data_IF_673618725684
#
_entry.id   IF_673618725684
#
_cell.length_a   1.000
_cell.length_b   1.000
_cell.length_c   1.000
_cell.angle_alpha   90.00
_cell.angle_beta   90.00
_cell.angle_gamma   90.00
#
_symmetry.space_group_name_H-M   'P 1'
#
loop_
_entity.id
_entity.type
_entity.pdbx_description
1 polymer ?
#
# COMPACT_ATOMS: atom_id res chain seq x y z
N UNK A 1 -31.08 11.36 -14.26
CA UNK A 1 -30.51 12.38 -14.04
C UNK A 1 -29.94 12.58 -13.08
N UNK A 2 -29.79 11.47 -12.31
CA UNK A 2 -28.93 11.64 -10.78
C UNK A 2 -27.62 11.18 -11.44
N UNK A 3 -27.36 10.15 -12.63
CA UNK A 3 -25.98 9.86 -13.24
C UNK A 3 -25.19 10.94 -13.76
N UNK A 4 -26.22 12.05 -14.10
CA UNK A 4 -25.40 13.48 -14.68
C UNK A 4 -25.04 13.82 -13.50
N UNK A 5 -25.72 13.88 -12.50
CA UNK A 5 -25.08 15.35 -11.70
C UNK A 5 -23.98 14.39 -10.86
N UNK A 6 -24.10 13.07 -10.53
CA UNK A 6 -22.41 12.60 -9.99
C UNK A 6 -21.52 12.44 -11.35
N UNK A 7 -21.91 12.28 -12.38
CA UNK A 7 -20.63 13.06 -13.17
C UNK A 7 -20.34 13.92 -12.94
N UNK A 8 -20.61 15.38 -12.72
CA UNK A 8 -20.23 16.59 -12.46
C UNK A 8 -19.35 16.40 -11.60
N UNK A 9 -20.06 16.14 -10.44
CA UNK A 9 -19.36 16.16 -9.62
C UNK A 9 -17.79 15.21 -9.04
N UNK A 10 -17.96 14.04 -9.90
CA UNK A 10 -16.23 13.04 -10.46
C UNK A 10 -15.79 14.17 -11.30
N UNK A 11 -16.33 14.86 -11.83
CA UNK A 11 -15.09 15.70 -12.65
C UNK A 11 -14.80 16.94 -12.09
N UNK A 12 -15.30 17.21 -10.98
CA UNK A 12 -14.70 18.53 -10.43
C UNK A 12 -13.94 17.76 -9.54
N UNK A 13 -13.91 16.65 -9.06
CA UNK A 13 -13.04 16.00 -8.14
C UNK A 13 -11.62 15.56 -9.05
N UNK A 14 -11.80 15.43 -10.22
CA UNK A 14 -10.75 14.71 -11.63
C UNK A 14 -9.61 15.85 -11.60
N UNK A 15 -10.65 17.15 -11.55
CA UNK A 15 -9.92 18.43 -12.18
C UNK A 15 -8.78 18.74 -11.14
N UNK A 16 -9.67 18.72 -9.84
CA UNK A 16 -8.97 19.06 -8.55
C UNK A 16 -7.53 18.17 -8.36
N UNK A 17 -8.18 16.68 -8.34
CA UNK A 17 -6.56 15.78 -8.50
C UNK A 17 -5.64 16.18 -9.55
N UNK A 18 -5.98 16.50 -10.94
CA UNK A 18 -5.24 16.88 -11.68
C UNK A 18 -4.57 18.18 -11.35
N UNK A 19 -4.68 18.87 -10.92
CA UNK A 19 -4.51 19.98 -10.57
C UNK A 19 -3.19 19.59 -9.94
N UNK A 20 -3.47 18.91 -8.89
CA UNK A 20 -2.20 19.09 -7.37
C UNK A 20 -1.50 17.65 -8.36
N UNK A 21 -1.62 17.40 -9.20
CA UNK A 21 -0.20 16.12 -9.53
C UNK A 21 1.01 16.83 -10.06
N UNK A 22 1.37 17.93 -10.15
CA UNK A 22 2.45 18.85 -10.01
C UNK A 22 2.96 18.79 -8.79
N UNK A 23 2.29 19.55 -8.24
CA UNK A 23 2.51 18.98 -6.41
C UNK A 23 2.99 18.01 -6.03
N UNK A 24 2.21 16.63 -6.45
CA UNK A 24 2.28 15.47 -5.85
C UNK A 24 3.51 15.00 -6.02
N UNK A 25 4.65 15.31 -7.31
CA UNK A 25 5.92 14.73 -7.86
C UNK A 25 6.68 15.28 -6.97
N UNK A 26 6.39 17.01 -6.88
CA UNK A 26 7.12 17.79 -6.54
C UNK A 26 7.63 17.18 -4.76
N UNK A 27 6.58 16.89 -3.77
CA UNK A 27 6.77 15.92 -2.90
C UNK A 27 7.90 14.95 -2.61
N UNK A 28 8.63 14.33 -3.99
CA UNK A 28 9.57 13.10 -3.76
C UNK A 28 10.69 14.20 -4.22
N UNK A 29 10.74 14.94 -5.54
CA UNK A 29 11.52 15.89 -6.08
C UNK A 29 11.20 16.75 -6.90
N UNK A 30 11.56 17.95 -7.34
CA UNK A 30 11.72 18.39 -7.97
C UNK A 30 12.11 17.80 -9.33
N UNK A 31 12.56 17.37 -9.60
CA UNK A 31 13.26 16.26 -11.26
C UNK A 31 12.16 15.11 -11.15
N UNK A 32 11.67 14.65 -10.38
CA UNK A 32 10.44 14.03 -10.56
C UNK A 32 9.88 14.26 -11.88
N UNK A 33 10.05 13.03 -12.82
CA UNK A 33 8.78 13.37 -14.01
C UNK A 33 8.01 11.66 -14.20
N UNK A 34 6.86 11.80 -14.19
CA UNK A 34 5.91 10.96 -14.73
C UNK A 34 5.09 11.27 -15.42
N UNK A 35 4.07 10.38 -16.09
CA UNK A 35 3.00 10.69 -17.03
C UNK A 35 1.87 10.61 -16.19
N UNK A 36 0.56 11.88 -16.14
CA UNK A 36 -0.50 11.29 -15.20
C UNK A 36 -1.09 10.57 -15.34
N UNK A 37 -1.81 10.33 -14.52
CA UNK A 37 -2.55 9.27 -14.27
C UNK A 37 -3.64 9.01 -15.34
N UNK A 38 -3.72 7.07 -15.83
CA UNK A 38 -5.36 7.08 -16.60
C UNK A 38 -6.47 7.07 -14.87
N UNK A 39 -7.28 7.92 -15.57
CA UNK A 39 -8.58 8.05 -14.47
C UNK A 39 -9.80 7.40 -14.97
N UNK A 40 -10.29 6.45 -14.54
CA UNK A 40 -11.70 5.92 -14.46
C UNK A 40 -12.41 6.98 -13.46
N UNK A 41 -13.75 7.19 -14.47
CA UNK A 41 -14.78 8.00 -14.10
C UNK A 41 -16.02 6.89 -13.38
N UNK A 42 -15.98 6.08 -13.88
CA UNK A 42 -16.97 4.96 -13.82
C UNK A 42 -16.78 3.50 -14.00
N UNK A 43 -17.24 2.90 -13.25
CA UNK A 43 -16.62 1.72 -12.62
C UNK A 43 -16.68 0.14 -13.51
N UNK A 44 -17.40 0.68 -14.34
CA UNK A 44 -17.22 -0.05 -16.06
C UNK A 44 -15.59 0.19 -16.55
N UNK A 45 -15.08 1.18 -16.21
CA UNK A 45 -14.06 1.60 -16.81
C UNK A 45 -12.78 0.75 -15.55
N UNK A 46 -12.97 0.76 -14.17
CA UNK A 46 -12.23 0.22 -13.31
C UNK A 46 -11.80 -1.32 -13.92
N UNK A 47 -12.61 -1.83 -14.31
CA UNK A 47 -12.90 -3.44 -14.81
C UNK A 47 -11.69 -3.69 -15.50
N UNK A 48 -11.26 -2.41 -17.30
CA UNK A 48 -10.89 -2.19 -18.03
C UNK A 48 -9.36 -1.71 -17.75
N UNK A 49 -9.25 -0.67 -16.67
CA UNK A 49 -7.89 -0.38 -15.81
C UNK A 49 -7.38 -1.44 -14.80
N UNK A 50 -8.24 -2.24 -14.77
CA UNK A 50 -7.52 -3.51 -13.92
C UNK A 50 -7.66 -3.12 -12.33
N UNK A 51 -8.26 -2.12 -11.63
CA UNK A 51 -8.86 -1.71 -10.43
C UNK A 51 -10.34 -2.42 -9.54
N UNK A 52 -9.85 -3.64 -9.82
CA UNK A 52 -10.99 -4.86 -9.60
C UNK A 52 -10.51 -4.90 -8.13
N UNK A 53 -11.54 -3.89 -7.02
CA UNK A 53 -11.03 -3.79 -5.38
C UNK A 53 -10.45 -2.57 -4.74
N UNK A 54 -9.38 -2.35 -5.54
CA UNK A 54 -8.94 -0.82 -5.36
C UNK A 54 -9.16 0.57 -6.00
N UNK A 55 -8.73 1.37 -5.15
CA UNK A 55 -9.05 2.78 -5.63
C UNK A 55 -8.38 3.69 -6.48
N UNK A 56 -6.92 2.94 -6.47
CA UNK A 56 -6.00 3.54 -6.84
C UNK A 56 -4.66 2.38 -7.02
N UNK A 57 -4.46 1.92 -8.50
CA UNK A 57 -3.23 1.15 -8.70
C UNK A 57 -1.94 1.88 -9.35
N UNK A 58 -0.86 1.17 -9.07
CA UNK A 58 0.35 1.28 -9.57
C UNK A 58 1.06 0.18 -10.62
N UNK A 59 0.84 0.86 -11.65
CA UNK A 59 1.73 -0.39 -12.51
C UNK A 59 3.01 -0.12 -12.91
N UNK A 60 3.94 -0.87 -12.27
CA UNK A 60 5.28 -1.13 -12.31
C UNK A 60 6.08 -1.27 -13.10
N UNK A 61 5.43 -1.80 -14.30
CA UNK A 61 5.81 -2.19 -15.46
C UNK A 61 6.04 -1.19 -16.73
N UNK A 62 4.90 -0.71 -16.58
CA UNK A 62 4.48 0.52 -17.66
C UNK A 62 4.63 2.02 -17.11
N UNK A 63 5.45 2.05 -15.35
CA UNK A 63 4.68 3.08 -14.79
C UNK A 63 3.69 3.76 -14.76
N UNK A 64 2.62 3.55 -15.30
CA UNK A 64 1.29 4.24 -14.81
C UNK A 64 0.39 3.83 -13.57
N UNK A 65 0.27 5.37 -13.42
CA UNK A 65 -0.65 5.92 -12.44
C UNK A 65 -2.39 5.60 -12.46
N UNK A 66 -3.12 4.63 -11.63
CA UNK A 66 -4.40 4.54 -11.88
C UNK A 66 -5.44 4.51 -11.10
N UNK A 67 -6.54 5.43 -10.95
CA UNK A 67 -7.33 6.05 -10.38
C UNK A 67 -8.85 5.73 -11.04
N UNK A 68 -9.48 5.01 -9.56
CA UNK A 68 -10.83 5.22 -9.66
C UNK A 68 -11.47 6.11 -8.89
N UNK A 69 -12.27 7.01 -10.00
CA UNK A 69 -13.22 7.94 -9.03
C UNK A 69 -14.18 7.44 -8.44
N UNK A 70 -14.80 6.50 -9.38
CA UNK A 70 -16.10 5.67 -8.52
C UNK A 70 -15.52 4.98 -7.15
N UNK A 71 -14.63 4.46 -6.68
CA UNK A 71 -14.34 3.84 -5.73
C UNK A 71 -13.74 5.23 -4.41
N UNK A 72 -12.89 6.25 -4.72
CA UNK A 72 -12.32 7.29 -4.33
C UNK A 72 -13.96 8.08 -3.93
N UNK A 73 -14.95 8.13 -4.60
CA UNK A 73 -16.59 8.50 -3.89
C UNK A 73 -16.93 7.51 -2.99
N UNK A 74 -16.84 6.97 -3.42
CA UNK A 74 -17.25 5.22 -2.37
C UNK A 74 -16.51 5.76 -1.15
N UNK A 75 -15.25 5.84 -0.63
CA UNK A 75 -14.65 5.49 0.39
C UNK A 75 -14.46 7.50 0.78
N UNK A 76 -15.13 8.22 0.38
CA UNK A 76 -15.46 9.38 1.11
C UNK A 76 -14.01 9.81 0.87
N UNK A 77 -12.71 9.77 -0.53
CA UNK A 77 -11.36 10.43 -0.36
C UNK A 77 -11.52 11.38 -1.03
N UNK A 78 -12.22 11.70 -1.94
CA UNK A 78 -12.23 12.93 -2.46
C UNK A 78 -11.01 13.85 -2.13
N UNK A 79 -11.21 14.39 -0.99
CA UNK A 79 -10.23 15.54 -0.47
C UNK A 79 -8.69 14.74 0.04
N UNK A 80 -8.46 13.81 -0.08
CA UNK A 80 -7.01 13.36 -0.25
C UNK A 80 -6.01 13.10 -1.54
N UNK A 81 -7.01 13.93 -2.44
CA UNK A 81 -5.68 13.66 -3.55
C UNK A 81 -4.40 14.07 -3.99
N UNK A 82 -3.75 14.79 -3.05
CA UNK A 82 -2.31 14.94 -3.23
C UNK A 82 -1.40 14.03 -2.05
N UNK A 83 -2.01 13.17 -1.10
CA UNK A 83 -1.48 12.59 -0.56
C UNK A 83 -1.82 10.77 -1.30
N UNK A 84 -2.77 10.21 -1.51
CA UNK A 84 -3.39 9.56 -2.75
C UNK A 84 -1.94 9.26 -3.63
N UNK A 85 -2.15 10.68 -4.70
CA UNK A 85 -1.41 10.70 -5.30
C UNK A 85 0.29 10.70 -5.43
N UNK A 86 0.61 11.26 -4.43
CA UNK A 86 2.18 11.61 -3.36
C UNK A 86 2.05 9.59 -3.36
N UNK A 87 1.47 8.90 -2.46
CA UNK A 87 1.74 7.65 -2.27
C UNK A 87 2.06 6.70 -3.36
N UNK A 88 0.99 6.61 -4.06
CA UNK A 88 1.32 6.02 -5.50
C UNK A 88 2.79 6.22 -6.35
N UNK A 89 3.02 7.68 -6.74
CA UNK A 89 4.36 8.17 -6.74
C UNK A 89 5.35 7.25 -6.58
N UNK A 90 5.35 7.59 -4.84
CA UNK A 90 6.54 6.61 -3.84
C UNK A 90 6.70 5.37 -4.62
N UNK A 91 5.91 4.42 -4.97
CA UNK A 91 6.30 3.16 -5.25
C UNK A 91 6.95 2.92 -6.85
N UNK A 92 7.27 4.29 -7.35
CA UNK A 92 7.59 4.50 -8.50
C UNK A 92 9.02 4.97 -8.28
N UNK A 93 9.35 5.70 -7.46
CA UNK A 93 10.76 6.44 -7.14
C UNK A 93 11.64 6.16 -5.43
N UNK A 94 10.40 5.58 -5.02
CA UNK A 94 11.35 5.31 -3.26
C UNK A 94 11.57 3.71 -3.37
N UNK A 95 10.11 2.80 -3.10
CA UNK A 95 10.40 1.42 -3.21
C UNK A 95 8.66 0.93 -3.85
N UNK A 96 8.77 -0.17 -4.48
CA UNK A 96 9.84 -0.72 -5.02
C UNK A 96 11.20 0.24 -6.06
N UNK A 97 10.33 1.13 -6.85
CA UNK A 97 11.07 1.40 -7.83
C UNK A 97 10.94 0.81 -9.35
N UNK A 98 11.47 -0.14 -9.22
CA UNK A 98 11.52 -0.95 -10.59
C UNK A 98 11.32 -2.59 -9.94
N UNK A 99 11.02 -3.14 -11.22
CA UNK A 99 10.27 -4.67 -11.35
C UNK A 99 11.34 -5.81 -10.56
N UNK A 100 12.94 -5.40 -10.75
CA UNK A 100 14.27 -6.30 -10.42
C UNK A 100 13.82 -6.16 -8.87
N UNK A 101 13.90 -5.04 -8.24
CA UNK A 101 13.59 -4.70 -7.18
C UNK A 101 12.32 -5.55 -6.24
N UNK A 102 11.51 -5.29 -6.60
CA UNK A 102 9.93 -5.94 -6.41
C UNK A 102 10.58 -7.27 -6.27
N UNK A 103 10.86 -8.18 -7.67
CA UNK A 103 10.99 -9.49 -7.63
C UNK A 103 11.63 -10.17 -6.60
N UNK A 104 13.14 -9.23 -6.22
CA UNK A 104 13.85 -9.85 -4.90
C UNK A 104 13.30 -9.57 -3.92
N UNK A 105 12.69 -8.58 -3.38
CA UNK A 105 11.49 -8.48 -1.95
C UNK A 105 10.50 -9.37 -2.12
N UNK A 106 9.51 -9.85 -2.92
CA UNK A 106 8.83 -11.38 -3.30
C UNK A 106 9.58 -12.32 -3.19
N UNK A 107 11.02 -12.58 -3.55
CA UNK A 107 11.28 -13.86 -3.26
C UNK A 107 11.87 -13.76 -1.59
N UNK A 108 12.80 -12.81 -1.39
CA UNK A 108 12.86 -12.96 0.39
C UNK A 108 12.00 -13.02 1.32
N UNK A 109 10.73 -12.56 0.72
CA UNK A 109 9.35 -12.64 1.41
C UNK A 109 9.35 -14.21 1.87
N UNK A 110 8.70 -14.21 0.17
CA UNK A 110 8.69 -16.16 0.09
C UNK A 110 9.86 -17.10 1.15
N UNK A 111 10.96 -16.56 0.84
CA UNK A 111 11.90 -18.10 2.17
C UNK A 111 11.26 -17.53 3.26
N UNK A 112 11.02 -16.20 4.10
CA UNK A 112 10.52 -15.67 5.16
C UNK A 112 9.00 -16.41 5.70
N UNK A 113 8.40 -16.94 4.30
CA UNK A 113 6.52 -17.25 4.82
C UNK A 113 6.62 -18.93 4.52
N UNK A 114 7.65 -19.65 5.23
CA UNK A 114 6.76 -21.61 5.24
C UNK A 114 5.93 -21.37 4.97
N UNK A 115 5.24 -21.83 4.25
CA UNK A 115 3.66 -22.56 3.98
C UNK A 115 2.95 -21.02 3.37
N UNK A 116 3.28 -20.34 3.57
CA UNK A 116 2.62 -18.57 3.22
C UNK A 116 2.98 -18.63 1.94
N UNK A 117 3.76 -18.78 1.22
CA UNK A 117 4.55 -17.82 -0.31
C UNK A 117 3.64 -17.29 -1.04
N UNK A 118 2.52 -17.84 -1.49
CA UNK A 118 1.61 -16.99 -1.91
C UNK A 118 0.86 -15.85 -1.57
N UNK A 119 1.42 -15.92 -0.25
CA UNK A 119 0.63 -14.15 0.34
C UNK A 119 2.05 -13.20 0.16
N UNK A 120 3.44 -13.52 0.09
CA UNK A 120 4.65 -12.81 0.27
C UNK A 120 4.27 -11.54 -0.53
N UNK A 121 3.69 -11.53 -1.91
CA UNK A 121 3.35 -10.08 -2.94
C UNK A 121 2.46 -9.30 -1.58
N UNK A 122 1.79 -9.58 -1.17
CA UNK A 122 0.85 -8.80 -0.30
C UNK A 122 1.80 -8.23 1.02
N UNK A 123 2.66 -9.30 1.52
CA UNK A 123 3.55 -8.81 2.89
C UNK A 123 4.24 -7.44 2.38
N UNK A 124 4.90 -7.41 1.15
CA UNK A 124 6.33 -6.97 0.34
C UNK A 124 5.11 -5.84 0.10
N UNK A 125 3.94 -5.60 -0.56
CA UNK A 125 3.11 -4.34 -0.26
C UNK A 125 3.02 -3.92 0.24
N UNK A 126 2.48 -4.14 2.00
CA UNK A 126 2.55 -3.70 3.16
C UNK A 126 3.57 -3.32 3.72
N UNK A 127 4.84 -4.32 3.12
CA UNK A 127 6.11 -3.37 3.98
C UNK A 127 6.32 -2.43 3.35
N UNK A 128 6.46 -1.59 1.81
CA UNK A 128 6.24 -0.58 0.73
C UNK A 128 5.62 0.54 1.46
N UNK A 129 4.19 0.67 1.84
CA UNK A 129 3.41 1.30 1.98
C UNK A 129 3.91 1.64 3.66
N UNK A 130 4.18 0.85 4.45
CA UNK A 130 4.54 1.60 5.51
C UNK A 130 5.46 2.64 5.56
N UNK A 131 6.62 2.70 4.67
CA UNK A 131 7.64 3.06 4.30
C UNK A 131 7.57 4.33 3.43
N UNK A 132 6.71 4.03 2.57
CA UNK A 132 6.03 5.24 1.71
C UNK A 132 5.43 6.28 2.84
N UNK A 133 3.81 6.01 3.12
CA UNK A 133 3.47 6.90 4.12
C UNK A 133 4.39 6.87 5.24
N UNK A 134 4.80 6.34 6.02
CA UNK A 134 5.46 6.97 6.75
C UNK A 134 6.52 8.05 6.88
N UNK A 135 7.47 8.12 5.46
CA UNK A 135 7.80 9.24 4.92
C UNK A 135 7.27 10.59 4.34
N UNK A 136 6.07 10.24 3.93
CA UNK A 136 4.54 11.32 3.18
C UNK A 136 4.84 12.09 4.83
N UNK A 137 3.92 11.19 5.88
CA UNK A 137 3.47 11.66 6.97
C UNK A 137 4.16 12.39 7.45
N UNK A 138 6.03 12.09 7.79
CA UNK A 138 6.77 12.52 8.76
C UNK A 138 7.31 13.97 7.70
N UNK A 139 7.72 13.47 6.17
CA UNK A 139 8.52 14.77 5.61
C UNK A 139 7.56 15.80 5.21
N UNK A 140 6.32 15.65 4.94
CA UNK A 140 5.31 16.06 4.15
C UNK A 140 3.91 16.80 5.35
N UNK A 141 4.18 16.26 6.32
CA UNK A 141 2.99 16.66 7.20
C UNK A 141 1.28 15.87 6.60
N UNK A 142 1.87 15.00 5.48
CA UNK A 142 0.22 14.40 4.91
C UNK A 142 -0.27 14.08 5.86
N UNK A 143 -1.96 13.61 5.54
CA UNK A 143 -2.94 12.85 6.78
C UNK A 143 -3.38 11.95 6.47
N UNK A 144 -2.20 10.66 6.52
CA UNK A 144 -2.46 9.69 5.87
C UNK A 144 -3.41 8.95 6.73
N UNK A 145 -3.45 9.34 8.09
CA UNK A 145 -4.15 8.45 8.88
C UNK A 145 -6.12 8.88 8.96
N UNK A 146 -5.84 10.28 8.16
CA UNK A 146 -7.40 9.90 7.88
C UNK A 146 -7.94 9.53 6.88
N UNK A 147 -7.25 8.62 5.91
CA UNK A 147 -7.57 7.88 4.48
C UNK A 147 -7.70 6.62 5.67
N UNK A 148 -6.57 5.81 6.15
CA UNK A 148 -7.03 4.89 7.04
C UNK A 148 -8.20 4.31 7.77
N UNK A 149 -8.19 5.41 8.58
CA UNK A 149 -9.77 5.45 9.37
C UNK A 149 -11.22 5.52 8.27
N UNK A 150 -10.93 6.36 7.21
CA UNK A 150 -11.82 6.29 6.16
C UNK A 150 -12.56 4.98 5.66
N UNK A 151 -11.07 4.13 5.60
CA UNK A 151 -11.10 2.87 5.22
C UNK A 151 -11.47 1.96 5.85
N UNK A 152 -11.04 1.94 6.84
CA UNK A 152 -11.82 1.02 8.29
C UNK A 152 -13.20 1.14 8.46
N UNK A 153 -13.74 2.32 8.45
CA UNK A 153 -15.27 3.00 8.61
C UNK A 153 -16.32 2.33 7.75
N UNK A 154 -15.63 2.17 6.07
CA UNK A 154 -16.28 1.47 5.10
C UNK A 154 -15.86 0.03 4.32
N UNK A 155 -15.36 -0.82 5.91
CA UNK A 155 -15.29 -2.25 5.93
C UNK A 155 -15.77 -2.94 6.65
N UNK A 156 -17.10 -3.36 6.00
CA UNK A 156 -18.12 -4.60 7.07
C UNK A 156 -17.69 -5.34 8.12
N UNK A 157 -16.25 -5.91 7.36
CA UNK A 157 -15.71 -7.41 8.21
C UNK A 157 -14.97 -6.48 9.17
N UNK A 158 -15.11 -7.31 10.40
CA UNK A 158 -13.72 -7.14 11.41
C UNK A 158 -12.78 -7.51 10.88
N UNK A 159 -11.73 -6.28 11.72
CA UNK A 159 -9.77 -6.21 11.20
C UNK A 159 -9.49 -7.79 11.71
N UNK A 160 -8.98 -8.54 10.62
CA UNK A 160 -7.73 -9.69 10.82
C UNK A 160 -6.86 -9.41 11.80
N UNK A 161 -6.02 -10.67 12.20
CA UNK A 161 -4.73 -9.79 13.35
C UNK A 161 -4.05 -9.32 12.47
N UNK A 162 -3.29 -9.42 11.66
CA UNK A 162 -2.53 -8.65 10.49
C UNK A 162 -2.91 -7.56 10.12
N UNK A 163 -3.82 -7.07 9.77
CA UNK A 163 -4.42 -5.81 10.05
C UNK A 163 -4.30 -4.61 11.10
N UNK A 164 -4.43 -5.76 12.37
CA UNK A 164 -4.51 -4.90 13.57
C UNK A 164 -3.22 -4.92 13.74
N UNK A 165 -1.90 -5.57 13.76
CA UNK A 165 -0.80 -5.51 13.97
C UNK A 165 -0.31 -3.81 13.17
N UNK A 166 -0.72 -4.30 11.77
CA UNK A 166 -0.52 -2.91 10.90
C UNK A 166 -1.20 -1.84 11.38
N UNK A 167 -2.24 -1.82 11.44
CA UNK A 167 -2.75 -0.35 12.09
C UNK A 167 -2.11 0.19 13.50
N UNK A 168 -2.00 -0.99 14.06
CA UNK A 168 -0.77 -0.22 15.33
C UNK A 168 0.60 0.00 15.16
N UNK A 169 1.18 -0.43 13.98
CA UNK A 169 2.52 -0.49 13.41
C UNK A 169 2.30 1.57 13.20
N UNK A 170 1.14 2.00 12.58
CA UNK A 170 1.28 3.31 11.84
C UNK A 170 0.53 4.08 13.16
N UNK A 171 -0.01 3.70 14.62
CA UNK A 171 -0.32 4.61 15.31
C UNK A 171 1.07 4.73 15.71
N UNK A 172 2.05 3.86 15.70
CA UNK A 172 2.99 4.13 17.12
C UNK A 172 4.13 4.65 15.96
N UNK A 173 4.25 4.67 14.74
CA UNK A 173 5.12 5.28 13.72
C UNK A 173 4.60 7.03 13.77
N UNK A 174 3.31 7.21 13.78
CA UNK A 174 2.67 8.71 13.93
C UNK A 174 2.83 9.47 15.08
N UNK A 175 3.14 8.80 16.43
CA UNK A 175 2.52 9.16 17.75
C UNK A 175 1.04 9.39 17.82
N UNK A 176 0.05 8.29 17.26
CA UNK A 176 -1.24 8.55 17.44
C UNK A 176 -2.11 8.06 18.26
N UNK A 177 -2.99 8.79 19.17
CA UNK A 177 -3.44 7.83 20.43
C UNK A 177 -3.48 6.25 19.83
N UNK A 178 -3.12 5.78 21.06
CA UNK A 178 -4.11 4.11 20.63
C UNK A 178 -5.36 4.30 20.24
N UNK A 179 -6.02 3.30 19.57
CA UNK A 179 -7.12 2.95 19.16
C UNK A 179 -8.02 3.76 18.28
N UNK A 180 -6.81 4.94 17.32
CA UNK A 180 -6.96 5.59 16.35
C UNK A 180 -7.66 4.79 14.55
N UNK A 181 -6.31 4.17 14.96
CA UNK A 181 -6.32 3.39 13.71
C UNK A 181 -6.86 1.97 14.14
N UNK A 182 -6.13 1.35 15.31
CA UNK A 182 -5.84 -0.08 15.71
C UNK A 182 -7.67 -0.49 16.22
N UNK A 183 -8.32 -0.85 15.68
CA UNK A 183 -9.75 -1.24 16.85
C UNK A 183 -9.95 -1.95 17.88
N UNK A 184 -9.10 -3.00 17.57
CA UNK A 184 -8.89 -4.34 18.51
C UNK A 184 -8.01 -3.81 19.57
N UNK A 185 -8.14 -4.28 20.44
CA UNK A 185 -7.26 -4.68 21.98
C UNK A 185 -6.12 -5.95 21.27
N UNK A 186 -4.99 -5.36 21.91
CA UNK A 186 -3.44 -6.49 21.29
C UNK A 186 -3.46 -6.88 22.33
N UNK A 187 -2.86 -8.57 22.50
CA UNK A 187 -1.75 -9.11 23.18
C UNK A 187 -0.52 -8.44 23.40
N UNK A 188 -0.19 -8.23 25.17
CA UNK A 188 1.00 -8.00 24.92
C UNK A 188 2.25 -8.23 23.68
N UNK A 189 2.25 -9.38 23.81
CA UNK A 189 3.12 -9.80 22.63
C UNK A 189 2.92 -9.21 21.00
N UNK A 190 1.45 -9.16 20.78
CA UNK A 190 1.35 -8.69 19.66
C UNK A 190 1.54 -6.99 19.73
N UNK A 191 1.57 -6.40 20.50
CA UNK A 191 2.04 -4.63 21.10
C UNK A 191 3.35 -4.67 20.83
N UNK A 192 4.01 -5.67 20.93
CA UNK A 192 5.72 -5.82 21.06
C UNK A 192 6.32 -6.01 19.41
N UNK A 193 5.34 -6.62 19.13
CA UNK A 193 5.76 -6.78 17.49
C UNK A 193 5.24 -5.42 16.94
N UNK A 194 4.18 -4.67 17.26
CA UNK A 194 3.61 -3.79 16.57
C UNK A 194 4.65 -2.35 16.63
N UNK A 195 5.73 -2.31 17.99
CA UNK A 195 6.82 -1.37 18.35
C UNK A 195 8.31 -1.90 17.29
N UNK A 196 7.93 -3.22 17.11
CA UNK A 196 9.19 -4.03 16.39
C UNK A 196 9.33 -3.91 14.74
N UNK A 197 7.56 -4.16 13.97
CA UNK A 197 7.08 -3.18 13.04
C UNK A 197 7.58 -1.62 12.69
N UNK A 198 7.25 -0.79 13.74
CA UNK A 198 7.46 0.84 13.70
C UNK A 198 8.80 0.84 13.76
N UNK A 199 9.99 -0.02 14.62
CA UNK A 199 11.36 0.30 14.37
C UNK A 199 11.67 -0.42 13.44
N UNK A 200 11.60 -1.59 12.89
CA UNK A 200 12.10 -1.61 11.62
C UNK A 200 11.87 -0.95 10.19
N UNK A 201 10.99 0.22 10.33
CA UNK A 201 10.56 1.08 9.23
C UNK A 201 11.44 1.91 9.24
N UNK A 202 11.71 2.43 11.15
CA UNK A 202 12.94 3.69 10.81
C UNK A 202 14.15 3.04 10.95
N UNK A 203 14.57 1.75 10.55
CA UNK A 203 15.78 1.71 10.86
C UNK A 203 16.15 1.15 9.46
N UNK A 204 15.54 0.64 8.64
CA UNK A 204 15.46 0.00 7.05
C UNK A 204 14.78 1.07 6.44
N UNK A 205 14.32 2.04 6.96
CA UNK A 205 14.14 3.04 6.01
C UNK A 205 14.63 3.77 4.48
N UNK A 206 16.29 3.60 4.64
CA UNK A 206 17.20 4.22 3.32
C UNK A 206 17.25 2.23 2.48
N UNK A 207 18.13 1.67 3.40
CA UNK A 207 17.77 0.20 2.74
C UNK A 207 16.56 -0.65 3.13
N UNK A 208 15.69 -0.63 2.25
CA UNK A 208 14.45 -0.95 2.59
C UNK A 208 14.40 -2.18 2.14
N UNK A 209 14.95 -2.95 1.33
CA UNK A 209 14.84 -4.20 0.85
C UNK A 209 15.54 -5.39 2.14
N UNK A 210 16.49 -4.92 3.01
CA UNK A 210 16.89 -5.72 4.38
C UNK A 210 16.32 -5.70 5.18
N UNK A 211 14.82 -5.03 5.29
CA UNK A 211 13.83 -5.32 6.04
C UNK A 211 12.89 -6.10 5.32
N UNK A 212 12.98 -6.77 4.44
CA UNK A 212 11.13 -7.36 3.87
C UNK A 212 11.17 -8.74 4.46
N UNK A 213 12.48 -9.65 4.59
CA UNK A 213 12.53 -10.84 5.44
C UNK A 213 12.10 -11.04 6.86
N UNK A 214 13.09 -9.98 7.88
CA UNK A 214 12.39 -9.93 8.82
C UNK A 214 11.10 -9.63 9.53
N UNK A 215 10.52 -8.36 8.19
CA UNK A 215 9.23 -8.20 8.58
C UNK A 215 7.94 -9.08 7.61
N UNK A 216 8.35 -10.07 6.79
CA UNK A 216 7.75 -11.21 6.38
C UNK A 216 7.57 -12.22 7.43
N UNK A 217 8.50 -12.32 8.17
CA UNK A 217 9.28 -13.48 9.33
C UNK A 217 7.99 -12.92 10.42
N UNK A 218 7.94 -11.55 10.77
CA UNK A 218 7.17 -10.88 11.91
C UNK A 218 5.39 -11.26 11.90
N UNK A 219 4.90 -11.16 10.26
CA UNK A 219 3.96 -11.20 9.81
C UNK A 219 3.30 -13.03 10.17
N UNK A 220 4.35 -13.69 9.66
CA UNK A 220 3.75 -15.30 9.67
C UNK A 220 3.00 -15.79 10.63
N UNK A 221 2.90 -15.58 12.35
CA UNK A 221 2.14 -16.02 13.11
C UNK A 221 0.77 -15.33 12.66
N UNK A 222 0.57 -14.08 12.36
CA UNK A 222 -1.05 -13.60 12.19
C UNK A 222 -1.32 -13.59 10.72
N UNK A 223 -0.92 -14.61 10.17
CA UNK A 223 -1.40 -15.04 8.76
C UNK A 223 -2.15 -16.29 9.06
N UNK A 224 -3.45 -16.11 8.67
CA UNK A 224 -4.22 -16.99 8.06
C UNK A 224 -4.09 -17.49 6.66
N UNK A 225 -4.46 -19.22 6.96
CA UNK A 225 -4.72 -19.75 5.53
C UNK A 225 -6.02 -19.29 4.68
N UNK A 226 -5.35 -18.47 3.54
CA UNK A 226 -6.33 -17.98 2.51
C UNK A 226 -7.42 -18.89 2.25
N UNK A 227 -8.20 -19.42 2.99
CA UNK A 227 -9.02 -20.43 1.50
C UNK A 227 -9.87 -19.51 0.65
N UNK A 228 -9.51 -19.05 0.06
CA UNK A 228 -9.72 -18.71 -1.66
C UNK A 228 -10.34 -16.85 -1.25
N UNK A 229 -10.99 -16.32 0.11
CA UNK A 229 -10.75 -14.82 0.30
C UNK A 229 -10.43 -14.51 1.33
N UNK A 230 -9.45 -13.29 0.89
CA UNK A 230 -9.05 -12.06 1.40
C UNK A 230 -10.15 -11.74 1.55
N UNK A 231 -9.72 -10.67 3.22
CA UNK A 231 -10.73 -10.15 4.15
C UNK A 231 -10.92 -8.55 3.24
N UNK A 232 -11.74 -7.77 3.21
CA UNK A 232 -12.19 -7.07 1.91
C UNK A 232 -11.26 -5.47 2.38
N UNK A 233 -10.88 -5.88 3.64
CA UNK A 233 -9.73 -4.34 3.78
C UNK A 233 -8.67 -4.79 2.96
N UNK A 234 -8.11 -5.73 3.19
CA UNK A 234 -6.79 -6.40 2.34
C UNK A 234 -7.06 -6.04 0.97
N UNK A 235 -8.22 -6.64 0.58
CA UNK A 235 -8.22 -6.26 -1.00
C UNK A 235 -8.67 -4.84 -1.80
N UNK A 236 -8.81 -3.97 -0.64
CA UNK A 236 -9.07 -2.80 -0.82
C UNK A 236 -7.86 -1.70 -0.88
N UNK A 237 -6.32 -2.29 -0.73
CA UNK A 237 -5.55 -1.55 -0.29
C UNK A 237 -4.26 -2.21 -1.21
N UNK A 238 -4.55 -3.96 -0.80
CA UNK A 238 -3.31 -4.45 -1.88
C UNK A 238 -3.64 -4.24 -3.31
N UNK A 239 -3.40 -3.89 -4.27
CA UNK A 239 -3.31 -4.13 -5.95
C UNK A 239 -2.23 -5.16 -6.03
N UNK A 240 -2.68 -6.26 -5.54
CA UNK A 240 -1.09 -7.71 -5.59
C UNK A 240 -1.60 -8.02 -7.29
N UNK A 241 -2.80 -7.43 -7.85
CA UNK A 241 -3.28 -8.29 -9.23
C UNK A 241 -1.91 -7.96 -10.26
N UNK A 242 -0.98 -8.02 -9.95
CA UNK A 242 -0.27 -7.53 -11.02
C UNK A 242 1.30 -7.73 -10.43
N UNK A 243 1.43 -8.04 -9.50
CA UNK A 243 2.74 -8.42 -8.27
C UNK A 243 2.84 -9.81 -8.50
N UNK A 244 3.14 -10.74 -9.39
CA UNK A 244 3.49 -12.53 -9.98
C UNK A 244 3.10 -12.48 -11.29
N UNK A 245 2.00 -12.06 -12.28
CA UNK A 245 1.64 -12.21 -13.79
C UNK A 245 2.95 -11.71 -14.25
N UNK A 246 3.69 -12.86 -14.85
CA UNK A 246 5.02 -12.36 -15.80
C UNK A 246 6.66 -12.57 -14.99
N UNK A 247 6.42 -12.62 -13.51
CA UNK A 247 7.37 -12.29 -12.98
C UNK A 247 8.02 -13.87 -12.51
N UNK A 248 7.78 -15.18 -12.81
CA UNK A 248 8.74 -16.64 -12.66
C UNK A 248 10.11 -15.68 -13.06
N UNK A 249 10.71 -15.14 -11.65
CA UNK A 249 11.96 -15.18 -11.45
C UNK A 249 12.78 -16.33 -11.35
N UNK A 250 13.45 -17.06 -11.94
CA UNK A 250 13.99 -18.86 -11.44
C UNK A 250 15.04 -18.23 -10.60
N UNK A 251 14.37 -18.62 -8.90
CA UNK A 251 15.55 -18.39 -8.02
C UNK A 251 16.45 -18.89 -8.00
N UNK A 252 16.95 -20.08 -8.84
CA UNK A 252 18.04 -19.96 -9.23
C UNK A 252 19.11 -18.74 -9.88
N UNK A 253 18.71 -17.83 -10.34
CA UNK A 253 19.54 -16.37 -10.57
C UNK A 253 19.64 -15.37 -9.81
N UNK A 254 19.30 -15.43 -8.26
CA UNK A 254 19.54 -14.62 -7.57
C UNK A 254 20.82 -14.88 -6.73
N UNK A 255 21.81 -13.57 -7.03
CA UNK A 255 23.22 -13.84 -5.90
C UNK A 255 23.05 -13.15 -4.48
N UNK A 256 22.48 -14.35 -3.46
CA UNK A 256 21.98 -14.04 -2.51
C UNK A 256 23.22 -13.95 -1.12
N UNK A 257 23.95 -13.50 -1.71
CA UNK A 257 26.03 -13.43 -0.95
C UNK A 257 25.56 -12.17 -0.05
N UNK A 258 24.63 -12.70 1.25
CA UNK A 258 24.82 -11.00 1.59
C UNK A 258 23.87 -10.64 2.15
N UNK A 259 22.88 -11.11 2.14
CA UNK A 259 21.29 -11.30 2.96
C UNK A 259 20.97 -11.88 4.45
N UNK A 260 20.84 -11.19 5.66
CA UNK A 260 20.64 -11.70 6.74
C UNK A 260 19.42 -12.22 6.16
N UNK A 261 19.19 -13.51 6.49
CA UNK A 261 18.27 -14.45 5.98
C UNK A 261 17.92 -14.49 7.98
N UNK A 262 17.17 -14.24 8.87
CA UNK A 262 16.94 -14.12 9.95
C UNK A 262 16.02 -15.76 10.10
#
# INVERSE_FOLDING_TARGET
MEEIWRSKGKRAVLERWRSQWSEALQVWSPYTRLSEPLWSVREKEDKELGLVGSFACIRINDHSVRISLSQVEKYGLQDYGLEILAHEIGHHVFCPANLQEAGRAVALASLALPGYSNQAPAIVNMWEDLLINDRLVRLHQQRHAHIYQRLNEHSADEPDKLWSLYMRAFEILWGLKKGRLCSQELEPAEEGDAYLVARMVRVYGKDWIQGVGGFAALCLPYLERRTEKASGRVKLIFDTDGLGEGCEVPLGLMDLDGLEII
#
